data_IF_188577715710
#
_entry.id   IF_188577715710
#
_cell.length_a   1.000
_cell.length_b   1.000
_cell.length_c   1.000
_cell.angle_alpha   90.00
_cell.angle_beta   90.00
_cell.angle_gamma   90.00
#
_symmetry.space_group_name_H-M   'P 1'
#
loop_
_entity.id
_entity.type
_entity.pdbx_description
1 polymer ?
#
# COMPACT_ATOMS: atom_id res chain seq x y z
N UNK A 1 60.58 -6.14 -10.32
CA UNK A 1 59.03 -6.23 -9.76
C UNK A 1 58.28 -4.93 -9.64
N UNK A 2 57.25 -4.47 -10.40
CA UNK A 2 57.03 -3.32 -10.20
C UNK A 2 55.31 -3.16 -9.37
N UNK A 3 55.17 -3.33 -8.28
CA UNK A 3 54.23 -3.14 -7.51
C UNK A 3 53.14 -1.79 -7.97
N UNK A 4 52.43 -2.40 -8.73
CA UNK A 4 51.41 -0.83 -8.90
C UNK A 4 50.56 -0.63 -7.74
N UNK A 5 51.46 0.32 -7.35
CA UNK A 5 50.30 1.12 -6.58
C UNK A 5 48.74 1.58 -6.91
N UNK A 6 47.94 0.71 -6.69
CA UNK A 6 46.23 1.10 -6.54
C UNK A 6 45.90 2.19 -5.71
N UNK A 7 46.23 3.53 -6.42
CA UNK A 7 46.06 4.41 -5.78
C UNK A 7 44.36 4.57 -4.93
N UNK A 8 44.23 5.17 -3.84
CA UNK A 8 42.95 4.85 -2.96
C UNK A 8 42.23 5.91 -4.10
N UNK A 9 40.81 5.14 -5.07
CA UNK A 9 39.86 5.79 -5.56
C UNK A 9 39.00 6.19 -4.17
N UNK A 10 38.55 7.72 -4.31
CA UNK A 10 37.87 7.61 -2.94
C UNK A 10 36.41 6.91 -3.57
N UNK A 11 35.97 6.24 -2.49
CA UNK A 11 34.94 5.47 -2.34
C UNK A 11 33.64 6.20 -2.54
N UNK A 12 32.78 6.11 -3.67
CA UNK A 12 31.73 7.07 -3.40
C UNK A 12 30.63 6.50 -2.34
N UNK A 13 30.29 7.87 -2.47
CA UNK A 13 29.47 7.60 -1.09
C UNK A 13 28.26 6.71 -1.06
N UNK A 14 28.24 5.60 -0.33
CA UNK A 14 26.19 4.56 -0.69
C UNK A 14 25.47 5.26 0.32
N UNK A 15 24.32 5.18 -0.67
CA UNK A 15 22.53 5.99 -0.05
C UNK A 15 22.12 4.31 -0.04
N UNK A 16 21.72 4.29 0.83
CA UNK A 16 20.81 2.76 0.65
C UNK A 16 19.13 3.33 0.97
N UNK A 17 18.55 2.93 0.48
CA UNK A 17 17.31 2.71 0.19
C UNK A 17 16.38 1.50 0.61
N UNK A 18 16.02 1.33 1.71
CA UNK A 18 14.94 0.04 2.17
C UNK A 18 13.21 0.32 2.38
N UNK A 19 12.93 -0.46 0.74
CA UNK A 19 11.75 -0.23 0.97
C UNK A 19 11.46 0.44 -0.64
N UNK A 20 10.64 -0.04 -1.27
CA UNK A 20 10.27 -0.05 -2.79
C UNK A 20 9.04 0.70 -3.10
N UNK A 21 8.07 1.07 -2.17
CA UNK A 21 6.88 1.48 -1.82
C UNK A 21 6.88 2.78 -2.76
N UNK A 22 5.98 3.55 -2.50
CA UNK A 22 5.48 4.80 -3.36
C UNK A 22 6.79 6.00 -3.07
N UNK A 23 7.32 6.23 -2.03
CA UNK A 23 8.30 7.09 -1.59
C UNK A 23 9.50 6.40 -2.29
N UNK A 24 10.26 5.34 -1.63
CA UNK A 24 11.35 4.94 -1.24
C UNK A 24 11.86 4.67 -3.15
N UNK A 25 10.76 3.97 -3.90
CA UNK A 25 11.08 3.92 -5.24
C UNK A 25 11.07 5.46 -5.77
N UNK A 26 10.23 6.01 -6.00
CA UNK A 26 10.53 7.82 -6.20
C UNK A 26 11.82 7.97 -5.60
N UNK A 27 12.14 8.20 -4.38
CA UNK A 27 13.51 8.70 -4.03
C UNK A 27 14.73 8.15 -4.80
N UNK A 28 14.80 6.56 -4.92
CA UNK A 28 15.89 6.07 -5.28
C UNK A 28 15.84 6.33 -7.40
N UNK A 29 14.97 6.73 -7.49
CA UNK A 29 14.31 7.42 -8.97
C UNK A 29 15.43 8.35 -8.78
N UNK A 30 15.04 9.65 -8.21
CA UNK A 30 15.52 10.86 -8.39
C UNK A 30 17.10 10.71 -8.22
N UNK A 31 17.20 10.20 -6.98
CA UNK A 31 18.42 10.19 -6.44
C UNK A 31 19.57 9.48 -7.91
N UNK A 32 19.04 8.33 -8.03
CA UNK A 32 19.80 7.73 -9.30
C UNK A 32 19.94 8.31 -10.26
N UNK A 33 18.97 9.48 -11.06
CA UNK A 33 19.11 10.49 -12.03
C UNK A 33 19.88 11.67 -11.93
N UNK A 34 19.91 12.28 -10.43
CA UNK A 34 20.87 12.73 -9.89
C UNK A 34 22.05 12.90 -9.65
N UNK A 35 22.03 12.27 -8.56
CA UNK A 35 23.53 11.73 -7.78
C UNK A 35 24.39 10.61 -8.25
N UNK A 36 23.16 9.23 -8.70
CA UNK A 36 24.15 7.94 -9.08
C UNK A 36 24.59 8.47 -10.72
N UNK A 37 23.88 9.07 -11.96
CA UNK A 37 24.14 9.70 -12.83
C UNK A 37 25.58 10.09 -13.11
N UNK A 38 25.71 11.02 -11.99
CA UNK A 38 27.18 12.04 -12.06
C UNK A 38 28.36 10.90 -11.32
N UNK A 39 27.86 9.93 -10.51
CA UNK A 39 28.70 9.11 -9.65
C UNK A 39 29.52 9.79 -8.54
N UNK A 40 28.18 10.60 -8.10
CA UNK A 40 28.16 11.16 -6.79
C UNK A 40 28.45 10.37 -5.42
N UNK A 41 26.94 9.78 -5.67
CA UNK A 41 26.67 8.61 -5.01
C UNK A 41 26.40 7.06 -5.72
N UNK A 42 26.66 5.88 -5.11
CA UNK A 42 26.17 4.62 -5.28
C UNK A 42 24.84 5.00 -5.01
N UNK A 43 23.86 4.78 -5.30
CA UNK A 43 22.25 4.69 -4.60
C UNK A 43 21.77 2.91 -5.09
N UNK A 44 21.38 3.08 -3.94
CA UNK A 44 20.64 1.31 -3.89
C UNK A 44 19.54 1.19 -3.10
N UNK A 45 18.48 0.42 -4.23
CA UNK A 45 17.02 0.31 -3.37
C UNK A 45 16.88 -1.42 -3.37
N UNK A 46 16.69 -1.50 -1.86
CA UNK A 46 16.01 -2.91 -1.71
C UNK A 46 14.66 -2.98 -1.08
N UNK A 47 14.54 -4.57 -1.89
CA UNK A 47 12.90 -4.58 -1.74
C UNK A 47 12.35 -5.91 -1.46
N UNK A 48 11.57 -6.68 -0.54
CA UNK A 48 11.98 -7.86 -0.22
C UNK A 48 10.45 -8.57 -1.91
N UNK A 49 10.40 -7.74 -2.85
CA UNK A 49 9.95 -7.70 -3.82
C UNK A 49 10.36 -7.43 -4.76
N UNK A 50 9.97 -8.78 -6.01
CA UNK A 50 11.40 -8.22 -7.69
C UNK A 50 10.55 -6.81 -8.40
N UNK A 51 9.03 -6.66 -8.29
CA UNK A 51 8.16 -5.74 -8.52
C UNK A 51 7.54 -4.84 -7.69
N UNK A 52 7.34 -3.53 -8.07
CA UNK A 52 6.77 -2.06 -7.38
C UNK A 52 4.85 -2.49 -8.02
N UNK A 53 4.13 -2.42 -7.12
CA UNK A 53 2.68 -1.90 -7.48
C UNK A 53 2.29 -0.79 -6.39
N UNK A 54 1.27 -0.36 -7.23
CA UNK A 54 1.12 1.31 -6.07
C UNK A 54 0.04 0.66 -5.20
N UNK A 55 0.31 0.44 -4.25
CA UNK A 55 -0.54 0.22 -2.89
C UNK A 55 -1.97 0.27 -2.50
N UNK A 56 -2.02 1.93 -2.96
CA UNK A 56 -3.19 2.33 -3.00
C UNK A 56 -4.35 1.58 -4.09
N UNK A 57 -3.86 1.01 -4.63
CA UNK A 57 -5.01 0.21 -5.85
C UNK A 57 -5.06 -1.14 -5.55
N UNK A 58 -4.41 -1.74 -4.29
CA UNK A 58 -4.64 -3.13 -4.11
C UNK A 58 -6.05 -3.57 -3.39
N UNK A 59 -7.17 -2.94 -2.91
CA UNK A 59 -8.55 -2.75 -3.46
C UNK A 59 -9.13 -3.43 -4.88
N UNK A 60 -8.22 -2.69 -5.99
CA UNK A 60 -9.02 -2.88 -7.32
C UNK A 60 -8.15 -4.60 -7.87
N UNK A 61 -6.79 -4.71 -7.02
CA UNK A 61 -6.34 -5.89 -7.29
C UNK A 61 -7.44 -7.20 -6.78
N UNK A 62 -7.56 -7.04 -5.10
CA UNK A 62 -8.14 -7.84 -4.64
C UNK A 62 -9.67 -7.92 -5.24
N UNK A 63 -10.30 -7.13 -5.53
CA UNK A 63 -11.75 -7.01 -6.24
C UNK A 63 -11.40 -7.62 -7.73
N UNK A 64 -10.45 -7.62 -8.55
CA UNK A 64 -9.78 -8.25 -9.98
C UNK A 64 -10.17 -7.14 -10.97
N UNK A 65 -10.42 -6.16 -10.44
CA UNK A 65 -10.81 -4.89 -11.32
C UNK A 65 -9.59 -4.44 -12.18
N UNK A 66 -8.52 -4.87 -11.34
CA UNK A 66 -6.97 -4.06 -11.61
C UNK A 66 -6.29 -5.92 -12.28
N UNK A 67 -5.84 -5.88 -13.45
CA UNK A 67 -4.97 -6.76 -13.62
C UNK A 67 -3.24 -6.72 -12.83
N UNK A 68 -2.80 -6.95 -12.18
CA UNK A 68 -1.25 -7.28 -11.00
C UNK A 68 -0.60 -6.81 -12.00
N UNK A 69 -0.29 -7.85 -12.84
CA UNK A 69 0.51 -8.71 -13.68
C UNK A 69 0.82 -7.44 -15.25
N UNK A 70 -0.05 -6.45 -15.45
CA UNK A 70 0.23 -5.71 -16.49
C UNK A 70 0.71 -4.56 -16.23
N UNK A 71 0.33 -3.84 -14.58
CA UNK A 71 0.16 -2.57 -14.33
C UNK A 71 1.98 -2.60 -12.92
N UNK A 72 2.65 -3.92 -12.76
CA UNK A 72 3.22 -3.86 -12.44
C UNK A 72 4.63 -3.65 -12.55
N UNK A 73 5.60 -2.45 -12.08
CA UNK A 73 7.07 -2.18 -12.41
C UNK A 73 7.54 -3.08 -12.01
N UNK A 74 9.00 -3.60 -12.63
CA UNK A 74 10.19 -4.26 -12.83
C UNK A 74 11.40 -3.45 -12.16
N UNK A 75 11.79 -3.81 -11.04
CA UNK A 75 12.74 -2.88 -10.12
C UNK A 75 14.29 -3.35 -10.77
N UNK A 76 14.57 -4.18 -11.30
CA UNK A 76 16.13 -4.26 -12.04
C UNK A 76 15.64 -3.45 -13.20
N UNK A 77 14.81 -4.06 -14.05
CA UNK A 77 14.48 -3.03 -15.22
C UNK A 77 14.93 -1.51 -15.29
N UNK A 78 14.12 -0.69 -14.10
CA UNK A 78 13.83 0.55 -13.75
C UNK A 78 15.27 1.20 -12.76
N UNK A 79 15.70 0.41 -12.26
CA UNK A 79 16.97 0.79 -11.72
C UNK A 79 18.25 1.00 -12.67
N UNK A 80 18.16 -0.28 -13.65
CA UNK A 80 19.12 0.18 -15.29
C UNK A 80 19.01 1.62 -15.64
N UNK A 81 17.68 1.65 -15.96
CA UNK A 81 17.27 2.73 -16.71
C UNK A 81 17.27 4.35 -15.89
N UNK A 82 17.47 4.14 -14.92
CA UNK A 82 17.15 5.30 -13.86
C UNK A 82 18.57 5.27 -12.73
N UNK A 83 19.59 5.31 -13.11
CA UNK A 83 21.51 4.66 -12.52
C UNK A 83 20.63 4.58 -10.97
N UNK A 84 20.49 3.35 -10.69
CA UNK A 84 20.57 3.22 -9.15
C UNK A 84 20.68 1.46 -9.53
N UNK A 85 20.91 1.28 -8.47
CA UNK A 85 20.93 -0.20 -8.34
C UNK A 85 19.83 -0.71 -7.26
N UNK A 86 19.03 -2.20 -7.66
CA UNK A 86 18.38 -2.63 -7.08
C UNK A 86 19.34 -4.20 -6.62
N UNK A 87 18.63 -4.34 -5.12
CA UNK A 87 18.86 -5.71 -4.54
C UNK A 87 17.67 -5.79 -3.83
N UNK A 88 16.79 -7.38 -4.16
CA UNK A 88 16.04 -8.32 -3.66
C UNK A 88 16.66 -8.77 -2.17
N UNK A 89 15.81 -8.36 -1.43
CA UNK A 89 16.21 -8.39 0.28
C UNK A 89 15.20 -8.01 1.07
N UNK A 90 14.74 -8.90 2.22
CA UNK A 90 14.22 -8.06 3.20
C UNK A 90 15.12 -8.12 4.47
N UNK A 91 14.97 -6.49 5.06
CA UNK A 91 15.96 -6.17 5.61
C UNK A 91 15.40 -6.41 7.53
N UNK A 92 16.20 -7.21 8.53
CA UNK A 92 15.58 -7.35 9.54
C UNK A 92 16.44 -6.39 10.87
N UNK A 93 17.63 -6.44 10.39
CA UNK A 93 18.74 -5.63 11.85
C UNK A 93 19.29 -4.66 10.75
N UNK A 94 19.64 -3.75 11.62
CA UNK A 94 20.76 -2.69 11.40
C UNK A 94 21.89 -2.43 12.24
N UNK A 95 22.88 -2.66 12.37
CA UNK A 95 24.36 -2.58 12.91
C UNK A 95 24.39 -1.15 12.80
N UNK A 96 24.60 0.12 13.25
CA UNK A 96 24.74 1.48 13.64
C UNK A 96 26.40 1.82 13.70
N UNK A 97 26.90 0.99 14.30
CA UNK A 97 28.37 1.44 14.47
C UNK A 97 28.92 0.57 13.48
N UNK A 98 28.96 -0.27 12.86
CA UNK A 98 29.47 -1.00 11.31
C UNK A 98 28.82 -0.23 10.23
N UNK A 99 27.71 0.36 10.37
CA UNK A 99 26.69 1.16 9.01
C UNK A 99 26.59 -0.22 8.10
N UNK A 100 26.24 -1.00 8.63
CA UNK A 100 25.56 -1.91 7.42
C UNK A 100 24.08 -2.45 8.00
N UNK A 101 23.08 -2.91 6.83
CA UNK A 101 21.94 -3.60 7.23
C UNK A 101 22.16 -5.26 6.54
N UNK A 102 21.40 -5.97 7.97
CA UNK A 102 21.21 -7.10 7.55
C UNK A 102 19.82 -7.69 6.68
N UNK A 103 20.11 -8.81 5.98
CA UNK A 103 19.18 -8.76 5.06
C UNK A 103 18.79 -10.80 4.96
N UNK A 104 17.39 -11.21 5.23
CA UNK A 104 16.92 -12.53 5.55
C UNK A 104 18.23 -13.52 4.18
N UNK A 105 18.11 -14.29 4.24
CA UNK A 105 18.18 -15.25 3.28
C UNK A 105 16.92 -15.44 1.80
N UNK A 106 17.03 -15.22 0.64
CA UNK A 106 16.32 -15.58 -0.04
C UNK A 106 15.60 -17.29 0.09
N UNK A 107 14.74 -17.78 -0.26
CA UNK A 107 14.16 -18.93 -0.43
C UNK A 107 13.22 -19.09 -1.14
N UNK A 108 13.49 -20.25 -2.12
CA UNK A 108 12.57 -20.26 -3.34
C UNK A 108 11.16 -21.44 -3.01
N UNK A 109 10.22 -20.93 -3.74
CA UNK A 109 9.13 -21.49 -3.36
C UNK A 109 9.53 -23.59 -2.97
N UNK A 110 10.09 -24.18 -3.37
CA UNK A 110 10.68 -25.29 -3.09
C UNK A 110 11.81 -25.66 -1.64
N UNK A 111 12.19 -24.62 -1.19
CA UNK A 111 13.12 -24.89 -0.30
C UNK A 111 14.32 -24.28 -0.44
N UNK A 112 15.06 -24.19 -1.73
CA UNK A 112 15.80 -24.27 -2.04
C UNK A 112 16.54 -22.64 -1.39
N UNK A 113 17.64 -22.51 -0.79
CA UNK A 113 18.32 -21.18 -1.00
C UNK A 113 18.81 -20.72 -2.05
N UNK A 114 18.27 -19.34 -2.31
CA UNK A 114 18.95 -18.81 -3.45
C UNK A 114 19.84 -17.79 -3.35
N UNK A 115 19.53 -17.20 -1.69
CA UNK A 115 21.04 -15.95 -1.73
C UNK A 115 21.10 -16.13 0.05
N UNK A 116 22.47 -16.16 0.66
CA UNK A 116 21.97 -16.84 1.78
C UNK A 116 22.10 -15.02 2.73
N UNK A 117 21.62 -15.24 3.99
CA UNK A 117 22.32 -14.03 4.90
C UNK A 117 23.02 -13.04 4.66
N UNK A 118 22.71 -11.67 4.79
CA UNK A 118 24.13 -11.27 4.06
C UNK A 118 23.94 -9.66 4.48
N UNK A 119 25.22 -8.92 4.42
CA UNK A 119 24.85 -7.71 5.09
C UNK A 119 25.64 -6.81 3.77
N UNK A 120 24.44 -5.10 3.67
CA UNK A 120 24.66 -4.13 3.11
C UNK A 120 25.33 -2.66 3.43
N UNK A 121 26.83 -3.06 3.42
CA UNK A 121 26.97 -1.55 3.85
C UNK A 121 26.43 -0.54 3.32
N UNK A 122 26.07 0.93 4.32
CA UNK A 122 25.96 2.33 4.12
C UNK A 122 27.10 3.22 4.12
N UNK A 123 26.20 4.31 4.00
CA UNK A 123 26.95 5.69 4.14
C UNK A 123 26.12 6.47 5.16
N UNK A 124 24.59 6.33 4.18
CA UNK A 124 23.42 6.75 4.71
C UNK A 124 22.33 5.86 4.71
N UNK A 125 21.58 5.34 5.30
CA UNK A 125 20.71 4.33 5.52
C UNK A 125 19.22 5.58 5.50
N UNK A 126 18.10 5.08 4.23
CA UNK A 126 17.22 6.14 4.75
C UNK A 126 15.65 4.37 4.24
N UNK A 127 15.15 4.44 5.54
CA UNK A 127 14.29 3.31 5.97
C UNK A 127 12.77 3.99 5.31
N UNK A 128 12.33 3.47 4.53
CA UNK A 128 10.66 3.58 3.35
C UNK A 128 10.08 2.41 3.15
N UNK A 129 10.14 1.11 4.28
CA UNK A 129 9.41 0.25 4.37
C UNK A 129 8.11 0.52 4.69
N UNK A 130 7.35 1.36 4.75
CA UNK A 130 5.89 1.75 4.52
C UNK A 130 5.12 0.61 5.66
N UNK A 131 4.24 0.31 6.11
CA UNK A 131 3.21 0.01 6.83
C UNK A 131 2.54 -1.11 6.45
N UNK A 132 2.43 -2.02 7.95
CA UNK A 132 1.47 -3.42 7.61
C UNK A 132 -0.06 -2.94 8.36
N UNK A 133 -0.86 -3.84 8.18
CA UNK A 133 -2.04 -3.78 9.27
C UNK A 133 -1.72 -4.42 10.64
N UNK A 134 -2.70 -2.92 11.53
CA UNK A 134 -2.71 -3.25 12.59
C UNK A 134 -3.85 -4.27 13.06
N UNK A 135 -3.26 -5.68 13.79
CA UNK A 135 -4.67 -6.31 14.49
C UNK A 135 -5.57 -6.07 15.48
N UNK A 136 -4.67 -4.78 16.43
CA UNK A 136 -4.97 -4.65 17.90
C UNK A 136 -5.13 -5.60 18.51
N UNK A 137 -4.34 -6.88 18.28
CA UNK A 137 -4.79 -8.08 19.22
C UNK A 137 -5.95 -8.80 19.15
N UNK A 138 -6.90 -8.74 18.56
CA UNK A 138 -7.82 -9.00 18.11
C UNK A 138 -8.17 -10.55 17.78
N UNK A 139 -8.58 -11.11 18.70
CA UNK A 139 -8.60 -13.19 18.40
C UNK A 139 -8.84 -13.34 17.36
N UNK A 140 -8.18 -14.05 16.44
CA UNK A 140 -8.45 -14.82 15.41
C UNK A 140 -8.36 -13.74 14.07
N UNK A 141 -8.28 -12.68 14.39
CA UNK A 141 -7.59 -11.72 13.58
C UNK A 141 -7.02 -12.36 11.81
N UNK A 142 -5.90 -12.75 12.48
CA UNK A 142 -4.52 -13.28 11.49
C UNK A 142 -4.68 -14.77 10.81
N UNK A 143 -5.66 -15.52 11.55
CA UNK A 143 -5.67 -16.61 10.94
C UNK A 143 -6.93 -16.74 10.23
N UNK A 144 -7.90 -15.44 10.74
CA UNK A 144 -8.98 -15.93 9.87
C UNK A 144 -9.70 -14.80 8.58
N UNK A 145 -8.64 -13.51 8.61
CA UNK A 145 -8.92 -12.95 7.94
C UNK A 145 -7.95 -12.01 6.71
N UNK A 146 -7.73 -12.31 5.70
CA UNK A 146 -7.38 -11.45 4.70
C UNK A 146 -7.01 -9.97 4.84
N UNK A 147 -5.51 -9.96 5.06
CA UNK A 147 -5.28 -8.29 4.84
C UNK A 147 -4.50 -8.18 3.50
N UNK A 148 -4.48 -6.71 3.22
CA UNK A 148 -4.26 -6.19 1.87
C UNK A 148 -3.23 -5.41 1.82
N UNK A 149 -1.99 -5.83 2.66
CA UNK A 149 -0.93 -4.61 2.90
C UNK A 149 0.05 -5.26 1.71
N UNK A 150 0.20 -5.97 0.98
CA UNK A 150 0.67 -6.43 -0.17
C UNK A 150 -0.36 -7.16 -1.42
N UNK A 151 0.99 -7.35 -2.55
CA UNK A 151 -0.05 -7.93 -3.85
C UNK A 151 -0.46 -9.57 -3.25
N UNK A 152 0.21 -10.25 -2.84
CA UNK A 152 -0.13 -11.76 -2.91
C UNK A 152 -1.40 -11.89 -1.63
N UNK A 153 -1.51 -11.06 -1.19
CA UNK A 153 -2.86 -10.98 0.00
C UNK A 153 -3.63 -10.48 -1.62
N UNK A 154 -3.71 -9.73 -1.71
CA UNK A 154 -4.52 -9.25 -2.70
C UNK A 154 -5.16 -10.30 -3.93
N UNK A 155 -4.31 -10.83 -4.24
CA UNK A 155 -4.19 -12.34 -4.93
C UNK A 155 -5.04 -13.40 -4.63
N UNK A 156 -4.48 -13.40 -3.05
CA UNK A 156 -5.32 -14.56 -2.38
C UNK A 156 -6.67 -14.22 -2.42
N UNK A 157 -6.79 -12.74 -1.82
CA UNK A 157 -8.31 -12.32 -1.96
C UNK A 157 -9.46 -12.59 -3.40
N UNK A 158 -8.50 -12.34 -4.22
CA UNK A 158 -9.40 -12.56 -5.26
C UNK A 158 -9.54 -13.97 -6.21
N UNK A 159 -8.78 -14.83 -5.67
CA UNK A 159 -9.14 -16.40 -5.89
C UNK A 159 -10.02 -17.04 -5.54
N UNK A 160 -9.84 -16.64 -3.52
CA UNK A 160 -10.77 -16.97 -2.72
C UNK A 160 -12.88 -16.68 -2.93
N UNK A 161 -12.67 -15.04 -3.11
CA UNK A 161 -13.82 -14.51 -3.63
C UNK A 161 -14.22 -14.93 -5.18
N UNK A 162 -12.97 -15.33 -6.14
CA UNK A 162 -13.81 -15.93 -7.10
C UNK A 162 -13.94 -17.45 -7.31
N UNK A 163 -13.46 -18.35 -6.27
CA UNK A 163 -13.42 -19.48 -5.80
C UNK A 163 -14.83 -19.72 -4.94
N UNK A 164 -15.49 -19.09 -4.33
CA UNK A 164 -17.06 -18.90 -3.42
C UNK A 164 -17.86 -18.73 -4.87
N UNK A 165 -17.80 -17.88 -5.32
CA UNK A 165 -18.62 -18.09 -6.86
C UNK A 165 -18.65 -18.87 -7.85
N UNK A 166 -17.77 -19.65 -7.88
CA UNK A 166 -17.36 -20.84 -8.95
C UNK A 166 -18.06 -21.68 -8.23
N UNK A 167 -18.04 -22.32 -6.69
CA UNK A 167 -18.65 -22.97 -5.43
C UNK A 167 -20.03 -22.80 -5.95
N UNK A 168 -20.70 -21.86 -6.11
CA UNK A 168 -22.17 -21.53 -5.62
C UNK A 168 -22.88 -21.68 -6.83
N UNK A 169 -22.35 -21.73 -8.04
CA UNK A 169 -22.53 -21.57 -9.48
C UNK A 169 -22.65 -23.55 -9.46
N UNK A 170 -21.55 -23.92 -9.09
CA UNK A 170 -21.36 -25.75 -9.57
C UNK A 170 -22.57 -26.55 -8.30
N UNK A 171 -23.15 -25.32 -6.98
CA UNK A 171 -24.14 -26.26 -6.68
C UNK A 171 -25.73 -26.26 -7.20
N UNK A 172 -25.40 -24.96 -7.75
CA UNK A 172 -27.12 -24.26 -8.93
C UNK A 172 -27.05 -25.69 -9.31
N UNK A 173 -25.79 -26.18 -10.46
CA UNK A 173 -25.97 -27.01 -11.62
C UNK A 173 -26.26 -28.59 -10.87
N UNK A 174 -25.93 -28.70 -10.15
CA UNK A 174 -26.05 -30.11 -9.28
C UNK A 174 -27.35 -30.21 -8.77
N UNK A 175 -27.78 -29.29 -8.17
CA UNK A 175 -29.34 -29.58 -7.97
C UNK A 175 -30.26 -29.02 -8.78
N UNK A 176 -30.68 -30.46 -9.33
CA UNK A 176 -32.08 -30.16 -10.41
C UNK A 176 -33.13 -30.14 -9.82
N UNK A 177 -33.70 -30.27 -8.60
CA UNK A 177 -34.83 -29.82 -7.95
C UNK A 177 -35.43 -28.60 -7.97
N UNK A 178 -34.27 -27.38 -8.36
CA UNK A 178 -34.61 -26.34 -8.33
C UNK A 178 -35.01 -25.57 -6.49
N UNK A 179 -34.44 -26.23 -5.79
CA UNK A 179 -35.15 -25.79 -4.79
C UNK A 179 -33.82 -26.15 -3.47
N UNK A 180 -32.41 -25.96 -3.63
CA UNK A 180 -31.23 -25.52 -3.07
C UNK A 180 -31.53 -24.21 -2.92
N UNK A 181 -31.71 -23.94 -1.74
CA UNK A 181 -31.33 -22.38 -0.73
C UNK A 181 -29.98 -22.17 -1.32
N UNK A 182 -30.08 -21.19 -2.13
CA UNK A 182 -28.94 -20.53 -2.76
C UNK A 182 -28.17 -20.00 -0.87
N UNK A 183 -26.58 -20.37 -0.63
CA UNK A 183 -25.99 -19.75 0.33
C UNK A 183 -25.87 -18.53 -0.17
N UNK A 184 -26.47 -17.65 0.25
CA UNK A 184 -25.96 -16.51 0.28
C UNK A 184 -24.13 -16.15 0.48
N UNK A 185 -23.33 -15.28 0.12
CA UNK A 185 -22.03 -15.06 0.04
C UNK A 185 -21.95 -13.97 0.83
N UNK A 186 -21.46 -14.02 2.15
CA UNK A 186 -21.29 -13.07 3.36
C UNK A 186 -20.06 -12.62 2.91
N UNK A 187 -19.23 -11.41 2.72
CA UNK A 187 -18.56 -10.55 2.74
C UNK A 187 -18.19 -10.01 3.92
N UNK A 188 -17.02 -10.03 4.95
CA UNK A 188 -16.95 -8.67 5.71
C UNK A 188 -15.66 -8.02 5.38
N UNK A 189 -15.63 -6.90 5.80
CA UNK A 189 -14.39 -5.65 5.63
C UNK A 189 -14.36 -5.02 6.73
N UNK A 190 -13.54 -5.61 7.90
CA UNK A 190 -13.31 -5.02 9.10
C UNK A 190 -12.56 -3.70 9.23
N UNK A 191 -12.76 -2.34 9.34
CA UNK A 191 -12.34 -1.15 9.10
C UNK A 191 -12.69 -0.43 7.97
N UNK A 192 -13.75 0.97 8.23
CA UNK A 192 -14.29 1.90 7.05
C UNK A 192 -13.22 3.14 7.15
N UNK A 193 -12.19 2.79 6.98
CA UNK A 193 -11.17 3.66 6.47
C UNK A 193 -11.07 3.74 5.27
N UNK A 194 -10.18 4.23 4.00
CA UNK A 194 -10.60 4.66 2.71
C UNK A 194 -10.08 3.06 2.62
N UNK A 195 -9.52 2.42 2.46
CA UNK A 195 -9.17 1.05 1.87
C UNK A 195 -10.77 0.18 2.24
N UNK A 196 -11.46 0.05 3.38
CA UNK A 196 -12.33 -0.66 3.08
C UNK A 196 -13.22 -0.22 2.85
N UNK A 197 -13.50 0.83 2.71
CA UNK A 197 -14.42 1.65 1.70
C UNK A 197 -14.31 1.57 0.03
N UNK A 198 -13.32 1.45 -0.04
CA UNK A 198 -12.97 1.54 -1.70
C UNK A 198 -13.05 -0.11 -1.88
N UNK A 199 -12.51 -1.24 -1.21
CA UNK A 199 -13.03 -2.47 -0.97
C UNK A 199 -14.47 -2.62 -1.37
N UNK A 200 -15.45 -2.29 -0.56
CA UNK A 200 -16.78 -2.76 -0.50
C UNK A 200 -17.46 -2.48 -2.05
N UNK A 201 -17.09 -1.08 -1.96
CA UNK A 201 -17.66 -0.39 -3.55
C UNK A 201 -16.97 -1.70 -4.63
N UNK A 202 -15.91 -1.62 -4.62
CA UNK A 202 -14.85 -2.65 -6.07
C UNK A 202 -15.72 -3.72 -5.60
N UNK A 203 -16.05 -4.63 -4.52
CA UNK A 203 -16.41 -5.89 -4.86
C UNK A 203 -17.83 -5.81 -5.36
N UNK A 204 -18.60 -4.73 -5.06
CA UNK A 204 -19.83 -5.06 -5.45
C UNK A 204 -19.88 -4.15 -6.72
N UNK A 205 -19.23 -3.75 -7.31
CA UNK A 205 -18.78 -3.83 -9.17
C UNK A 205 -18.67 -4.69 -9.40
N UNK A 206 -17.37 -5.63 -9.04
CA UNK A 206 -16.87 -7.02 -9.70
C UNK A 206 -18.20 -8.30 -9.74
N UNK A 207 -18.99 -8.07 -8.38
CA UNK A 207 -20.34 -8.77 -8.70
C UNK A 207 -21.09 -8.37 -9.76
N UNK A 208 -21.14 -7.47 -9.71
CA UNK A 208 -22.51 -6.84 -11.10
C UNK A 208 -21.56 -7.62 -12.79
N UNK A 209 -19.76 -7.68 -12.78
CA UNK A 209 -19.28 -7.95 -13.96
C UNK A 209 -19.23 -9.49 -14.15
N UNK A 210 -19.63 -9.89 -12.54
CA UNK A 210 -19.43 -11.40 -13.04
C UNK A 210 -20.78 -12.04 -13.60
N UNK A 211 -21.96 -11.07 -12.92
CA UNK A 211 -23.09 -11.93 -13.97
C UNK A 211 -23.22 -11.46 -15.58
N UNK A 212 -22.67 -10.19 -15.68
CA UNK A 212 -22.21 -10.24 -17.51
C UNK A 212 -21.68 -10.92 -17.95
N UNK A 213 -20.67 -11.61 -17.43
CA UNK A 213 -19.79 -12.93 -18.07
C UNK A 213 -20.27 -13.95 -18.02
N UNK A 214 -21.35 -14.31 -17.46
CA UNK A 214 -22.52 -15.54 -17.56
C UNK A 214 -22.35 -16.08 -16.21
N UNK A 215 -21.44 -15.79 -15.30
CA UNK A 215 -21.72 -16.40 -13.94
C UNK A 215 -23.19 -16.00 -12.96
N UNK A 216 -24.51 -16.41 -14.22
CA UNK A 216 -25.37 -16.06 -13.46
C UNK A 216 -26.22 -16.71 -12.28
N UNK A 217 -25.61 -17.64 -12.34
CA UNK A 217 -26.46 -18.47 -10.75
C UNK A 217 -26.08 -17.64 -9.66
N UNK A 218 -25.14 -16.52 -9.28
CA UNK A 218 -25.15 -15.89 -7.97
C UNK A 218 -25.61 -14.53 -8.58
N UNK A 219 -26.69 -14.21 -8.21
CA UNK A 219 -26.92 -12.40 -8.34
C UNK A 219 -26.38 -11.82 -7.33
N UNK A 220 -26.22 -10.29 -8.06
CA UNK A 220 -25.85 -9.35 -6.84
C UNK A 220 -26.11 -9.00 -5.49
N UNK A 221 -27.55 -9.34 -5.71
CA UNK A 221 -28.43 -9.12 -4.10
C UNK A 221 -28.30 -11.03 -3.20
N UNK A 222 -27.02 -11.92 -3.64
CA UNK A 222 -27.04 -13.06 -3.30
C UNK A 222 -25.43 -12.82 -2.43
N UNK A 223 -24.61 -11.13 -2.90
CA UNK A 223 -23.56 -11.20 -2.03
C UNK A 223 -24.04 -9.86 -1.22
N UNK A 224 -23.76 -10.29 0.39
CA UNK A 224 -23.85 -9.58 0.96
C UNK A 224 -22.43 -8.96 1.48
N UNK A 225 -22.31 -7.44 1.54
CA UNK A 225 -20.96 -7.40 1.87
C UNK A 225 -21.58 -6.30 3.19
N UNK A 226 -20.46 -6.52 4.42
CA UNK A 226 -20.93 -6.08 5.78
C UNK A 226 -19.50 -5.20 5.87
N UNK A 227 -19.32 -3.46 5.64
CA UNK A 227 -18.48 -2.67 6.00
C UNK A 227 -18.56 -2.52 7.73
N UNK A 228 -17.65 -3.02 8.21
CA UNK A 228 -17.31 -3.14 9.37
C UNK A 228 -16.60 -1.71 10.32
N UNK A 229 -17.31 -0.70 11.27
CA UNK A 229 -16.45 0.44 11.77
C UNK A 229 -16.66 -0.01 13.41
N UNK A 230 -15.66 0.41 14.09
CA UNK A 230 -15.99 0.49 15.43
C UNK A 230 -16.44 2.20 15.66
N UNK A 231 -16.09 3.02 15.16
CA UNK A 231 -16.40 4.26 15.07
C UNK A 231 -18.00 4.62 14.96
N UNK A 232 -18.52 5.95 15.47
CA UNK A 232 -19.83 6.29 15.20
C UNK A 232 -19.91 7.09 13.77
N UNK A 233 -18.63 7.18 12.77
CA UNK A 233 -18.98 7.19 11.46
C UNK A 233 -17.79 6.44 10.63
N UNK A 234 -17.77 6.04 9.09
CA UNK A 234 -17.02 5.58 8.53
C UNK A 234 -15.89 6.85 7.97
N UNK A 235 -14.67 6.83 7.18
CA UNK A 235 -14.24 7.77 6.81
C UNK A 235 -13.87 9.11 8.37
N UNK A 236 -13.37 7.91 9.40
CA UNK A 236 -13.74 9.50 10.70
C UNK A 236 -12.41 10.38 10.33
N UNK A 237 -11.74 10.45 9.42
CA UNK A 237 -10.43 11.35 9.13
C UNK A 237 -11.04 12.66 8.58
N UNK A 238 -12.14 11.74 7.47
CA UNK A 238 -12.49 13.01 6.78
C UNK A 238 -13.76 13.59 7.48
N UNK A 239 -14.17 14.67 6.52
CA UNK A 239 -15.16 15.55 7.00
C UNK A 239 -16.42 15.21 7.54
N UNK A 240 -17.00 15.35 8.37
CA UNK A 240 -18.80 14.58 8.28
C UNK A 240 -19.52 14.53 6.66
N UNK A 241 -19.69 15.79 6.44
CA UNK A 241 -20.42 15.48 4.86
C UNK A 241 -19.44 14.55 4.19
N UNK A 242 -18.40 14.38 3.61
CA UNK A 242 -18.06 13.49 2.92
C UNK A 242 -18.34 12.47 3.86
N UNK A 243 -17.92 11.53 4.95
CA UNK A 243 -18.65 10.75 5.47
C UNK A 243 -19.56 9.81 4.93
N UNK A 244 -20.94 11.13 5.43
CA UNK A 244 -22.22 10.93 5.45
C UNK A 244 -22.49 10.58 3.42
N UNK A 245 -21.61 11.60 2.76
CA UNK A 245 -22.10 10.86 1.01
C UNK A 245 -21.72 9.63 0.80
N UNK A 246 -20.37 9.41 1.37
CA UNK A 246 -19.62 8.28 1.19
C UNK A 246 -20.51 6.93 1.83
N UNK A 247 -21.31 6.93 2.78
CA UNK A 247 -22.13 5.90 3.68
C UNK A 247 -23.26 5.63 2.64
N UNK A 248 -23.75 7.08 2.34
CA UNK A 248 -25.18 7.26 1.32
C UNK A 248 -25.23 6.61 0.08
N UNK A 249 -23.75 6.52 -0.43
CA UNK A 249 -23.72 5.82 -1.94
C UNK A 249 -23.29 4.45 -1.81
N UNK A 250 -22.48 3.91 -0.32
CA UNK A 250 -22.43 2.56 -0.26
C UNK A 250 -24.07 1.70 -0.09
N UNK A 251 -24.98 2.42 0.56
CA UNK A 251 -26.09 1.96 1.04
C UNK A 251 -26.93 1.86 0.10
N UNK A 252 -27.13 2.72 -1.45
CA UNK A 252 -27.00 2.70 -2.68
C UNK A 252 -26.96 1.29 -3.61
N UNK A 253 -25.46 1.28 -3.22
CA UNK A 253 -25.18 -0.40 -3.45
C UNK A 253 -25.44 -1.52 -2.90
N UNK A 254 -26.13 -1.23 -1.94
CA UNK A 254 -26.77 -2.17 -1.07
C UNK A 254 -25.23 -2.89 -0.06
N UNK A 255 -24.66 -2.40 0.30
CA UNK A 255 -23.85 -2.33 1.19
C UNK A 255 -24.30 -2.48 2.87
N UNK A 256 -24.06 -3.23 3.61
CA UNK A 256 -24.43 -3.17 4.79
C UNK A 256 -23.42 -2.33 5.81
N UNK A 257 -23.76 -1.61 6.22
CA UNK A 257 -22.55 -0.18 6.97
C UNK A 257 -22.93 -0.38 8.78
N UNK A 258 -22.23 -0.95 9.15
CA UNK A 258 -22.14 -1.46 10.74
C UNK A 258 -21.22 -0.64 11.70
N UNK A 259 -21.88 0.51 11.99
CA UNK A 259 -20.83 1.05 13.23
C UNK A 259 -20.99 0.90 14.24
N UNK A 260 -20.37 1.45 14.76
CA UNK A 260 -20.66 1.61 16.47
C UNK A 260 -20.11 -0.36 16.67
N UNK A 261 -19.64 -0.59 16.14
CA UNK A 261 -19.26 -2.82 15.60
C UNK A 261 -18.12 -2.88 16.22
N UNK A 262 -17.20 -2.77 17.41
CA UNK A 262 -15.92 -3.20 17.58
C UNK A 262 -15.75 -4.72 17.55
N UNK A 263 -15.11 -5.31 16.90
CA UNK A 263 -14.99 -6.73 16.82
C UNK A 263 -13.87 -7.26 17.87
N UNK A 264 -14.38 -7.91 18.87
CA UNK A 264 -13.62 -8.78 19.85
C UNK A 264 -13.72 -10.11 19.43
N UNK A 265 -13.61 -11.18 18.79
CA UNK A 265 -13.26 -12.29 18.17
C UNK A 265 -13.92 -12.82 16.33
N UNK A 266 -12.97 -13.42 15.74
CA UNK A 266 -13.39 -13.99 14.83
C UNK A 266 -13.21 -15.30 14.56
N UNK A 267 -13.97 -16.51 13.99
CA UNK A 267 -13.63 -17.47 13.46
C UNK A 267 -14.05 -18.09 12.71
N UNK A 268 -14.05 -19.10 12.04
CA UNK A 268 -14.09 -19.67 10.93
C UNK A 268 -15.32 -18.77 9.77
N UNK A 269 -16.52 -18.90 9.87
CA UNK A 269 -17.84 -18.68 9.73
C UNK A 269 -18.38 -17.19 10.95
N UNK A 270 -17.95 -16.77 11.51
CA UNK A 270 -18.54 -15.93 12.10
C UNK A 270 -17.93 -14.89 13.43
N UNK A 271 -18.39 -13.41 13.02
CA UNK A 271 -17.33 -12.61 13.59
C UNK A 271 -18.60 -12.34 14.69
N UNK A 272 -17.81 -11.89 15.73
CA UNK A 272 -18.65 -11.61 17.32
C UNK A 272 -18.40 -10.14 17.42
N UNK A 273 -18.88 -9.26 18.08
CA UNK A 273 -18.89 -7.99 18.30
C UNK A 273 -18.65 -7.67 20.09
N UNK A 274 -18.82 -6.51 20.81
CA UNK A 274 -18.03 -6.51 21.64
C UNK A 274 -19.08 -6.34 23.01
N UNK A 275 -20.13 -6.02 21.98
CA UNK A 275 -21.60 -5.65 22.48
C UNK A 275 -22.53 -7.19 22.12
N UNK A 276 -22.04 -8.32 22.02
CA UNK A 276 -22.84 -9.59 22.20
C UNK A 276 -23.22 -9.86 20.78
N UNK A 277 -23.48 -8.81 19.45
CA UNK A 277 -23.89 -9.31 18.38
C UNK A 277 -22.79 -10.14 17.48
N UNK A 278 -23.72 -10.78 16.76
CA UNK A 278 -22.56 -11.69 15.44
C UNK A 278 -23.19 -11.46 14.23
N UNK A 279 -22.45 -11.80 13.33
CA UNK A 279 -22.66 -11.31 12.04
C UNK A 279 -22.06 -12.83 10.66
N UNK A 280 -22.27 -13.36 9.95
CA UNK A 280 -21.98 -14.56 9.48
C UNK A 280 -20.69 -13.77 8.46
N UNK A 281 -19.63 -14.59 8.34
CA UNK A 281 -18.52 -14.21 7.24
C UNK A 281 -17.82 -15.44 6.62
N UNK A 282 -18.60 -15.57 5.23
CA UNK A 282 -17.91 -16.57 4.59
C UNK A 282 -15.98 -16.53 4.18
N UNK A 283 -15.89 -14.94 3.64
CA UNK A 283 -14.80 -14.37 3.49
C UNK A 283 -14.47 -13.04 4.17
N UNK A 284 -13.08 -12.64 5.15
CA UNK A 284 -12.79 -11.70 5.86
C UNK A 284 -11.55 -10.69 5.34
N UNK A 285 -12.14 -9.50 5.57
CA UNK A 285 -10.89 -8.54 5.44
C UNK A 285 -10.62 -7.81 6.51
N UNK A 286 -9.29 -7.41 7.06
CA UNK A 286 -8.97 -6.81 7.91
C UNK A 286 -8.35 -5.57 7.13
N UNK A 287 -8.93 -4.37 7.32
CA UNK A 287 -8.87 -3.41 6.67
C UNK A 287 -8.41 -2.06 7.52
N UNK A 288 -8.66 -2.52 8.71
CA UNK A 288 -8.64 -1.48 9.90
C UNK A 288 -7.15 -1.23 10.89
N UNK A 289 -6.71 0.23 10.69
CA UNK A 289 -5.58 0.33 11.37
C UNK A 289 -4.22 -0.11 10.75
N UNK A 290 -3.01 0.52 11.05
CA UNK A 290 -2.04 0.34 10.06
C UNK A 290 -1.08 0.54 11.36
N UNK A 291 0.14 0.03 11.26
CA UNK A 291 1.45 0.00 12.16
C UNK A 291 2.93 -0.08 11.04
N UNK A 292 4.02 0.59 11.58
CA UNK A 292 5.22 0.00 11.01
C UNK A 292 5.33 -1.63 11.38
N UNK A 293 5.59 -2.47 10.53
CA UNK A 293 6.74 -3.80 10.88
C UNK A 293 6.98 -3.23 12.08
N UNK A 294 6.73 -5.10 12.59
CA UNK A 294 7.06 -5.55 14.27
C UNK A 294 8.83 -5.39 14.54
N UNK A 295 8.88 -5.50 13.19
CA UNK A 295 10.55 -6.09 13.35
C UNK A 295 11.32 -4.16 13.65
N UNK A 296 10.93 -2.94 13.39
CA UNK A 296 11.14 -2.10 13.75
C UNK A 296 11.18 -1.37 14.97
N UNK A 297 10.49 -2.49 16.10
CA UNK A 297 10.37 -2.00 17.13
C UNK A 297 12.01 -2.09 17.86
N UNK A 298 12.20 -1.28 18.77
CA UNK A 298 13.29 -0.68 19.13
C UNK A 298 15.02 -1.01 18.28
N UNK A 299 14.66 -1.70 16.81
CA UNK A 299 15.61 -1.50 16.33
C UNK A 299 17.31 -0.85 16.18
N UNK A 300 17.86 -1.37 16.45
CA UNK A 300 19.18 -0.88 16.80
C UNK A 300 19.32 0.41 17.56
N UNK A 301 18.25 0.22 18.71
CA UNK A 301 18.50 1.17 19.85
C UNK A 301 17.85 2.71 19.01
N UNK A 302 17.20 2.11 17.99
CA UNK A 302 16.40 3.96 17.60
C UNK A 302 15.44 4.06 18.36
N UNK A 303 14.75 5.65 18.12
CA UNK A 303 13.54 5.47 18.94
C UNK A 303 12.17 5.19 18.16
N UNK A 304 11.63 4.40 18.95
CA UNK A 304 10.37 4.38 18.13
C UNK A 304 8.72 4.91 18.59
N UNK A 305 7.75 5.34 18.24
CA UNK A 305 6.20 5.02 18.81
C UNK A 305 5.29 3.97 19.59
N UNK A 306 4.44 4.47 19.70
CA UNK A 306 3.07 3.15 20.02
C UNK A 306 2.64 2.35 18.74
N UNK A 307 3.20 2.56 17.60
CA UNK A 307 2.69 1.83 16.17
C UNK A 307 4.42 1.73 15.63
N UNK A 308 5.44 1.38 16.40
CA UNK A 308 6.53 1.02 15.91
C UNK A 308 6.79 2.07 15.23
N UNK A 309 6.60 3.24 14.57
CA UNK A 309 7.58 4.23 13.54
C UNK A 309 8.28 4.49 14.34
N UNK A 310 9.73 5.09 13.12
CA UNK A 310 10.81 5.14 13.62
C UNK A 310 10.57 7.12 13.82
N UNK A 311 10.86 7.14 15.22
CA UNK A 311 10.65 8.89 15.35
C UNK A 311 12.05 9.83 14.57
N UNK A 312 11.28 10.81 14.29
CA UNK A 312 12.41 11.63 13.15
C UNK A 312 12.48 13.30 13.27
N UNK A 313 13.35 13.90 13.19
CA UNK A 313 13.45 15.00 13.34
C UNK A 313 12.68 15.90 12.39
N UNK A 314 12.58 17.11 12.12
CA UNK A 314 12.61 17.92 10.98
C UNK A 314 12.69 17.62 9.80
N UNK A 315 14.53 17.25 9.86
CA UNK A 315 14.94 16.88 8.45
C UNK A 315 15.05 15.67 8.16
N UNK A 316 14.26 14.54 8.73
CA UNK A 316 13.52 13.14 8.63
C UNK A 316 14.69 12.17 8.97
N UNK A 317 15.83 12.65 9.54
CA UNK A 317 16.91 12.10 10.46
C UNK A 317 16.13 11.37 11.48
N UNK A 318 16.62 10.03 11.69
CA UNK A 318 16.26 9.57 13.20
C UNK A 318 16.84 10.57 14.41
N UNK A 319 15.96 10.51 15.52
CA UNK A 319 16.53 11.00 17.06
C UNK A 319 17.62 10.60 17.31
N UNK A 320 18.46 9.46 17.16
CA UNK A 320 19.26 9.20 17.71
C UNK A 320 20.94 8.95 16.52
N UNK A 321 20.52 8.98 15.01
CA UNK A 321 21.58 8.91 14.42
C UNK A 321 21.67 9.87 12.86
N UNK A 322 22.37 9.83 12.99
CA UNK A 322 22.84 11.53 11.87
C UNK A 322 22.62 10.97 10.23
N UNK A 323 22.82 9.24 10.18
CA UNK A 323 23.24 8.98 8.94
C UNK A 323 21.72 7.89 8.42
N UNK A 324 20.99 7.89 9.39
CA UNK A 324 19.80 7.22 9.50
C UNK A 324 18.32 8.17 9.36
N UNK A 325 17.91 7.90 8.02
CA UNK A 325 16.63 8.96 7.69
C UNK A 325 15.51 7.34 7.64
N UNK A 326 13.68 8.24 8.03
CA UNK A 326 12.72 7.55 7.70
C UNK A 326 11.58 8.07 7.41
N UNK A 327 11.24 7.71 6.37
CA UNK A 327 10.26 8.37 5.84
C UNK A 327 8.71 7.39 4.95
N UNK A 328 7.66 8.13 4.68
CA UNK A 328 6.75 7.54 4.61
C UNK A 328 5.44 6.86 6.16
N UNK A 329 5.21 5.87 5.39
CA UNK A 329 4.33 5.29 7.01
C UNK A 329 5.39 4.71 8.30
N UNK A 330 6.34 4.08 7.90
CA UNK A 330 7.29 3.85 9.09
C UNK A 330 7.74 4.76 9.48
N UNK A 331 7.17 6.03 9.70
CA UNK A 331 8.36 7.35 10.20
C UNK A 331 7.29 8.02 10.75
N UNK A 332 7.62 8.65 11.96
CA UNK A 332 6.98 9.05 12.57
C UNK A 332 7.28 10.99 12.99
N UNK A 333 6.86 11.67 12.14
CA UNK A 333 7.22 13.08 12.46
C UNK A 333 6.21 13.87 12.61
N UNK A 334 6.20 14.63 13.88
CA UNK A 334 5.69 15.58 14.70
C UNK A 334 5.89 17.02 14.11
N UNK A 335 5.42 18.03 14.05
CA UNK A 335 5.60 19.21 13.03
C UNK A 335 5.56 20.15 14.37
N UNK A 336 6.43 21.26 14.75
CA UNK A 336 6.36 21.74 16.07
C UNK A 336 5.26 22.77 16.06
N UNK A 337 4.65 22.91 16.81
CA UNK A 337 3.24 23.60 17.20
C UNK A 337 2.42 22.40 17.12
N UNK A 338 2.55 21.33 16.03
CA UNK A 338 1.71 20.07 16.29
C UNK A 338 1.27 19.21 16.96
N UNK A 339 -0.22 18.95 17.72
CA UNK A 339 -0.67 18.05 18.67
C UNK A 339 -0.41 16.64 17.85
N UNK A 340 0.01 16.27 16.84
CA UNK A 340 -0.34 15.02 15.94
C UNK A 340 1.28 14.87 15.07
N UNK A 341 0.92 14.01 14.76
CA UNK A 341 1.92 13.41 13.61
C UNK A 341 1.66 13.36 12.10
N UNK A 342 1.69 13.56 11.15
CA UNK A 342 1.93 13.58 9.76
C UNK A 342 1.24 12.40 9.53
N UNK A 343 0.17 12.40 9.21
CA UNK A 343 -0.55 10.82 8.75
C UNK A 343 0.24 10.13 7.60
N UNK A 344 0.28 9.05 8.12
CA UNK A 344 0.69 7.98 7.07
C UNK A 344 -0.27 7.83 5.68
N UNK A 345 0.02 8.34 4.58
CA UNK A 345 -0.59 8.63 2.93
C UNK A 345 0.51 8.63 2.40
N UNK A 346 0.03 8.37 1.24
CA UNK A 346 1.28 8.02 -0.33
C UNK A 346 1.64 9.84 -0.70
N UNK A 347 0.97 10.36 -0.51
CA UNK A 347 1.53 12.20 -0.67
C UNK A 347 2.07 12.74 0.20
N UNK A 348 1.81 12.12 1.16
CA UNK A 348 3.29 12.45 2.01
C UNK A 348 4.79 11.91 1.93
N UNK A 349 4.49 10.36 1.42
CA UNK A 349 5.96 9.82 0.89
C UNK A 349 6.63 10.55 0.16
N UNK A 350 5.44 10.93 -0.98
CA UNK A 350 5.86 11.76 -2.49
C UNK A 350 6.58 12.52 -2.19
N UNK A 351 6.05 13.84 -1.24
CA UNK A 351 6.35 15.37 -0.61
C UNK A 351 7.70 14.79 0.23
N UNK A 352 8.35 13.87 1.02
CA UNK A 352 9.33 13.19 1.72
C UNK A 352 10.23 12.81 0.61
N UNK A 353 9.84 12.00 -0.33
CA UNK A 353 10.92 11.55 -1.54
C UNK A 353 11.14 13.41 -2.14
N UNK A 354 10.76 14.13 -2.78
CA UNK A 354 10.91 15.27 -3.21
C UNK A 354 11.93 16.15 -2.36
N UNK A 355 11.80 16.23 -0.60
CA UNK A 355 12.68 16.46 0.13
C UNK A 355 13.64 16.18 0.21
N UNK A 356 14.09 14.96 0.66
CA UNK A 356 15.01 13.89 0.80
C UNK A 356 16.17 13.90 -0.19
N UNK A 357 15.29 13.82 -1.98
CA UNK A 357 16.81 14.44 -2.77
C UNK A 357 17.08 15.62 -2.87
N UNK A 358 16.55 16.65 -1.55
CA UNK A 358 17.90 18.01 -1.65
C UNK A 358 18.31 17.48 -0.23
N UNK A 359 17.75 17.40 0.44
CA UNK A 359 18.32 17.02 1.92
C UNK A 359 19.43 15.86 1.50
N UNK A 360 19.07 14.69 1.21
CA UNK A 360 20.29 13.84 0.88
C UNK A 360 22.22 14.52 0.16
N UNK A 361 21.50 14.91 -0.15
CA UNK A 361 22.39 16.18 -1.38
C UNK A 361 23.30 17.30 -0.49
N UNK A 362 22.43 17.88 0.23
CA UNK A 362 23.29 18.86 1.03
C UNK A 362 23.85 17.88 2.35
N UNK A 363 23.28 17.02 2.73
CA UNK A 363 23.91 15.95 3.66
C UNK A 363 25.60 15.37 3.06
N UNK A 364 25.69 15.01 1.99
CA UNK A 364 26.73 14.66 1.82
C UNK A 364 27.45 15.53 1.32
N UNK A 365 27.33 16.95 1.37
CA UNK A 365 28.09 18.44 1.12
C UNK A 365 28.31 18.81 2.32
N UNK A 366 27.83 18.24 3.75
CA UNK A 366 28.18 18.72 4.98
C UNK A 366 27.49 19.99 5.14
N UNK A 367 26.54 20.22 4.67
CA UNK A 367 25.69 21.77 4.51
C UNK A 367 24.77 21.38 5.85
N UNK A 368 23.54 22.23 6.35
CA UNK A 368 22.59 22.71 6.77
C UNK A 368 21.46 21.91 6.21
N UNK A 369 20.96 21.19 6.70
CA UNK A 369 19.64 20.28 6.25
C UNK A 369 18.73 21.55 6.21
N UNK A 370 17.66 21.41 5.42
CA UNK A 370 16.24 21.67 5.03
C UNK A 370 15.43 21.24 6.41
N UNK A 371 14.02 21.95 6.92
CA UNK A 371 13.53 21.36 7.21
C UNK A 371 12.08 20.77 6.79
N UNK A 372 11.23 19.65 6.45
CA UNK A 372 10.20 19.06 6.28
C UNK A 372 8.90 20.05 6.27
N UNK A 373 8.46 20.83 5.64
CA UNK A 373 7.01 21.35 5.44
C UNK A 373 6.05 20.45 4.82
N UNK A 374 5.20 19.80 5.40
CA UNK A 374 3.67 19.03 4.71
C UNK A 374 3.01 20.23 4.38
N UNK A 375 2.91 19.56 3.01
CA UNK A 375 1.29 20.36 2.89
C UNK A 375 0.53 19.57 2.24
N UNK A 376 -1.03 20.03 2.66
CA UNK A 376 -2.12 18.54 2.33
C UNK A 376 -2.90 19.64 1.15
N UNK A 377 -2.91 18.22 0.21
CA UNK A 377 -3.58 18.64 -0.97
C UNK A 377 -4.70 17.92 -0.93
N UNK A 378 -5.11 17.26 0.18
CA UNK A 378 -6.50 16.67 -0.27
C UNK A 378 -6.84 15.16 0.32
N UNK A 379 -7.85 14.97 0.24
CA UNK A 379 -8.01 13.43 0.03
C UNK A 379 -9.04 13.20 -0.77
N UNK A 380 -9.27 11.50 -1.47
CA UNK A 380 -9.80 11.60 -2.37
C UNK A 380 -10.33 10.15 -1.98
N UNK A 381 -11.28 9.50 -2.15
CA UNK A 381 -11.71 8.16 -1.89
C UNK A 381 -12.44 7.74 -3.22
N UNK A 382 -12.44 6.36 -3.71
CA UNK A 382 -12.76 5.83 -5.05
C UNK A 382 -14.13 5.54 -4.66
N UNK A 383 -15.82 5.34 -4.89
CA UNK A 383 -16.94 4.52 -4.97
C UNK A 383 -17.07 3.71 -6.10
N UNK A 384 -16.61 4.09 -7.34
CA UNK A 384 -16.88 3.44 -8.41
C UNK A 384 -16.40 3.94 -9.64
N UNK A 385 -16.81 3.20 -10.83
CA UNK A 385 -15.93 3.88 -11.66
C UNK A 385 -16.61 5.19 -12.15
N UNK A 386 -17.32 5.72 -11.53
CA UNK A 386 -18.04 7.12 -12.15
C UNK A 386 -18.17 8.45 -10.99
N UNK A 387 -17.77 7.93 -9.88
CA UNK A 387 -17.74 8.14 -8.49
C UNK A 387 -16.66 8.40 -7.67
N UNK A 388 -16.22 9.20 -6.91
CA UNK A 388 -15.38 9.52 -5.88
C UNK A 388 -15.75 10.76 -4.98
N UNK A 389 -15.60 10.81 -3.91
CA UNK A 389 -16.05 11.43 -2.82
C UNK A 389 -14.76 12.01 -2.20
N UNK A 390 -14.61 12.77 -1.51
CA UNK A 390 -13.33 13.71 -0.69
C UNK A 390 -13.05 15.20 -0.68
N UNK A 391 -11.89 15.53 -0.61
CA UNK A 391 -11.72 17.09 -0.41
C UNK A 391 -10.64 17.34 -1.14
N UNK A 392 -10.48 18.81 -1.65
CA UNK A 392 -9.04 19.37 -2.14
C UNK A 392 -8.55 20.39 -1.56
N UNK A 393 -7.68 21.36 -1.48
CA UNK A 393 -6.88 22.20 -1.57
C UNK A 393 -8.09 22.84 -0.46
N UNK A 394 -7.56 23.81 0.92
CA UNK A 394 -8.99 24.74 1.06
C UNK A 394 -9.85 23.81 2.24
N UNK A 395 -9.88 22.45 2.02
CA UNK A 395 -11.14 21.76 2.76
C UNK A 395 -12.37 21.60 1.64
N UNK A 396 -12.25 22.18 0.52
CA UNK A 396 -13.90 22.07 -0.63
C UNK A 396 -13.89 20.71 -0.81
N UNK A 397 -15.13 20.36 -0.18
CA UNK A 397 -15.62 19.37 -0.81
C UNK A 397 -16.08 18.85 -2.03
N UNK A 398 -15.64 18.08 -2.28
CA UNK A 398 -16.15 17.42 -4.11
C UNK A 398 -16.45 15.84 -4.13
N UNK A 399 -17.77 15.77 -5.12
CA UNK A 399 -18.17 14.60 -5.75
C UNK A 399 -18.09 14.34 -6.80
N UNK A 400 -18.81 12.89 -7.35
CA UNK A 400 -19.21 12.84 -8.32
C UNK A 400 -18.20 12.43 -9.52
N UNK A 401 -18.18 12.93 -10.61
CA UNK A 401 -17.21 12.47 -12.13
C UNK A 401 -16.30 13.26 -11.44
N UNK A 402 -16.05 14.19 -11.13
CA UNK A 402 -14.77 15.69 -11.38
C UNK A 402 -14.16 15.04 -10.17
N UNK A 403 -14.87 14.45 -9.32
CA UNK A 403 -13.67 13.80 -7.74
C UNK A 403 -13.03 12.68 -8.49
N UNK A 404 -13.46 11.81 -9.66
CA UNK A 404 -13.05 10.73 -9.98
C UNK A 404 -12.00 11.04 -11.25
N UNK A 405 -12.26 11.92 -11.56
CA UNK A 405 -11.02 12.37 -12.51
C UNK A 405 -9.97 13.09 -12.06
N UNK A 406 -10.05 13.60 -11.28
CA UNK A 406 -8.92 13.74 -10.16
C UNK A 406 -8.23 12.54 -9.16
N UNK A 407 -9.43 11.68 -8.80
CA UNK A 407 -8.79 10.47 -8.20
C UNK A 407 -7.87 9.70 -9.27
N UNK A 408 -8.30 9.46 -10.54
CA UNK A 408 -7.29 8.74 -11.31
C UNK A 408 -6.26 9.68 -11.70
N UNK A 409 -6.45 10.94 -11.71
CA UNK A 409 -4.75 11.47 -11.44
C UNK A 409 -3.80 11.89 -10.87
N UNK A 410 -4.25 11.07 -9.54
CA UNK A 410 -3.07 10.63 -8.41
C UNK A 410 -2.40 9.65 -8.89
N UNK A 411 -3.13 8.40 -9.64
CA UNK A 411 -2.23 7.40 -10.06
C UNK A 411 -1.59 7.82 -10.96
N UNK A 412 -1.95 8.69 -12.09
CA UNK A 412 -0.96 9.43 -13.26
C UNK A 412 0.17 9.93 -12.81
N UNK A 413 -0.45 11.20 -11.98
CA UNK A 413 1.26 11.32 -11.16
C UNK A 413 2.04 10.90 -10.27
N UNK A 414 1.54 9.72 -9.85
CA UNK A 414 2.56 8.88 -9.85
C UNK A 414 3.47 7.95 -10.72
N UNK A 415 2.96 7.92 -11.52
CA UNK A 415 3.67 7.24 -13.23
C UNK A 415 4.50 8.42 -13.57
N UNK A 416 3.59 9.55 -13.72
CA UNK A 416 4.82 10.47 -14.06
C UNK A 416 6.20 10.74 -13.00
N UNK A 417 5.66 10.66 -12.04
CA UNK A 417 7.33 10.47 -11.21
C UNK A 417 8.19 9.68 -11.24
N UNK A 418 7.54 8.27 -12.00
CA UNK A 418 8.62 7.25 -11.66
C UNK A 418 8.68 7.37 -13.65
N UNK A 419 8.35 7.45 -14.66
CA UNK A 419 8.58 7.53 -16.11
C UNK A 419 8.60 8.57 -16.67
N UNK A 420 8.29 9.76 -16.04
CA UNK A 420 8.29 10.80 -16.63
C UNK A 420 7.41 11.28 -17.76
N UNK A 421 6.35 12.77 -17.92
CA UNK A 421 5.40 12.99 -18.62
C UNK A 421 5.08 12.35 -20.07
N UNK A 422 6.23 12.38 -21.15
CA UNK A 422 6.34 11.54 -22.49
C UNK A 422 5.26 9.92 -22.45
N UNK A 423 6.52 9.22 -21.23
CA UNK A 423 6.23 7.69 -21.36
C UNK A 423 4.87 7.63 -20.50
N UNK A 424 4.21 8.35 -19.58
CA UNK A 424 2.96 8.18 -18.97
C UNK A 424 1.91 9.16 -20.05
N UNK A 425 2.58 9.87 -20.82
CA UNK A 425 1.71 9.70 -21.54
C UNK A 425 1.50 9.14 -22.81
N UNK A 426 2.27 8.17 -23.52
CA UNK A 426 1.96 6.92 -24.09
C UNK A 426 1.54 5.52 -23.38
N UNK A 427 1.53 5.61 -21.99
CA UNK A 427 0.68 4.92 -21.26
C UNK A 427 -1.08 4.98 -20.70
N UNK A 428 -1.09 6.04 -20.87
CA UNK A 428 -2.51 6.61 -20.80
C UNK A 428 -3.60 6.16 -22.22
N UNK A 429 -2.87 7.20 -23.09
CA UNK A 429 -3.11 6.45 -24.39
C UNK A 429 -3.35 4.83 -24.96
N UNK A 430 -2.29 4.29 -24.53
CA UNK A 430 -2.32 2.78 -24.18
C UNK A 430 -3.24 2.28 -23.79
N UNK A 431 -4.07 2.48 -22.60
CA UNK A 431 -5.20 2.34 -21.29
C UNK A 431 -6.22 2.98 -22.08
N UNK A 432 -6.47 3.83 -22.69
CA UNK A 432 -7.58 4.47 -23.70
C UNK A 432 -7.97 3.37 -24.79
N UNK A 433 -6.86 2.99 -25.67
CA UNK A 433 -7.12 2.32 -26.74
C UNK A 433 -7.36 0.84 -26.37
N UNK A 434 -6.64 0.44 -24.92
CA UNK A 434 -7.04 -1.47 -24.67
C UNK A 434 -8.22 -1.16 -24.06
N UNK A 435 -8.82 -0.37 -23.46
CA UNK A 435 -10.43 -0.50 -22.68
C UNK A 435 -11.60 -1.15 -23.10
N UNK A 436 -11.88 -0.92 -24.54
CA UNK A 436 -12.59 -1.87 -25.23
C UNK A 436 -12.61 -3.44 -25.41
N UNK A 437 -11.18 -3.78 -25.13
CA UNK A 437 -10.81 -4.46 -25.46
C UNK A 437 -10.60 -5.69 -24.50
N UNK A 438 -10.79 -5.27 -23.46
CA UNK A 438 -10.18 -6.06 -22.52
C UNK A 438 -10.88 -6.55 -21.67
N UNK A 439 -11.08 -8.00 -20.97
CA UNK A 439 -12.03 -8.38 -19.72
C UNK A 439 -11.89 -7.18 -18.87
N UNK A 440 -12.99 -6.90 -18.13
CA UNK A 440 -13.12 -5.41 -16.65
C UNK A 440 -12.82 -6.64 -15.77
N UNK A 441 -12.57 -7.97 -15.32
CA UNK A 441 -11.90 -8.64 -14.48
C UNK A 441 -11.21 -9.64 -14.42
N UNK A 442 -10.31 -9.55 -13.86
CA UNK A 442 -9.27 -10.66 -14.21
C UNK A 442 -9.83 -12.16 -13.33
N UNK A 443 -9.97 -13.00 -14.07
CA UNK A 443 -10.24 -14.48 -13.60
C UNK A 443 -9.55 -15.64 -13.74
N UNK A 444 -8.22 -15.32 -12.83
CA UNK A 444 -6.96 -16.26 -12.86
C UNK A 444 -6.01 -16.32 -12.33
#
# INVERSE_FOLDING_TARGET
>A
MNAKIYGNIPRSHRIVIVGGGAGGLELATRLGNSLGKRKIAEVILIDASLTHIWKPLLHEVASGTLNSSEDELNYFAHANKNNFEFFLGKMFEIDRHKKNILLEEIIADDGQILAPSRSIRFDTLVVAIGSTSNDFGTQGAKDQCIFLDCRSQADKFQKEFLSLYLKAQAQVLLDESNKAKQDDINIAIIGAGATGVELAAELKHAAHQFCKYGLKSIQPKNISISLIEASSRILPVLSEKVSNSAENELKKMGINVLKNCRVKRIDHEVIYFEDGRKIPANLKVWAAGIKAPDFLKDIAGLETNHLNQLVVRPTLQTTYDDYIFAMGDCACYIPEGASRAIPPRAQVANQQAIFLEKALKDHIEKKTLPIFIFKDKGSLISLSEHNSVGHILGGVNIEGYIARLMYVSLYRLHQVALHGMFKTSILILKDLLSKSSRPHLKMH
#
